data_IF_311893466700
#
_entry.id   IF_311893466700
#
_cell.length_a   1.000
_cell.length_b   1.000
_cell.length_c   1.000
_cell.angle_alpha   90.00
_cell.angle_beta   90.00
_cell.angle_gamma   90.00
#
_symmetry.space_group_name_H-M   'P 1'
#
loop_
_entity.id
_entity.type
_entity.pdbx_description
1 polymer ?
#
# COMPACT_ATOMS: atom_id res chain seq x y z
N UNK A 1 -14.74 -10.40 22.01
CA UNK A 1 -14.07 -10.15 20.37
C UNK A 1 -14.89 -10.19 19.34
N UNK A 2 -14.41 -9.24 18.25
CA UNK A 2 -15.44 -9.58 16.83
C UNK A 2 -15.74 -10.75 16.62
N UNK A 3 -14.95 -12.02 16.96
CA UNK A 3 -15.60 -13.35 16.28
C UNK A 3 -16.88 -13.56 17.16
N UNK A 4 -16.73 -13.21 18.61
CA UNK A 4 -17.94 -13.45 19.45
C UNK A 4 -19.09 -12.51 19.31
N UNK A 5 -18.76 -11.38 18.87
CA UNK A 5 -19.99 -10.78 18.34
C UNK A 5 -20.30 -10.93 17.08
N UNK A 6 -20.13 -11.93 16.28
CA UNK A 6 -20.28 -12.10 15.00
C UNK A 6 -20.28 -10.92 13.74
N UNK A 7 -19.58 -9.97 14.16
CA UNK A 7 -19.40 -8.91 13.11
C UNK A 7 -18.27 -8.29 13.37
N UNK A 8 -17.84 -7.58 12.59
CA UNK A 8 -16.29 -6.87 12.95
C UNK A 8 -15.86 -6.36 11.30
N UNK A 9 -14.65 -4.86 11.28
CA UNK A 9 -14.38 -4.87 10.07
C UNK A 9 -12.54 -4.31 10.87
N UNK A 10 -11.65 -4.60 9.85
CA UNK A 10 -10.53 -4.35 9.42
C UNK A 10 -9.98 -3.74 8.73
N UNK A 11 -8.94 -2.52 8.37
CA UNK A 11 -8.37 -2.22 7.30
C UNK A 11 -7.03 -2.37 7.93
N UNK A 12 -5.96 -2.76 7.04
CA UNK A 12 -5.03 -2.25 7.09
C UNK A 12 -4.34 -1.56 5.94
N UNK A 13 -3.82 -0.84 6.62
CA UNK A 13 -3.14 0.65 6.09
C UNK A 13 -1.79 -0.32 5.32
N UNK A 14 -1.75 -0.92 3.77
CA UNK A 14 -0.88 -1.45 3.27
C UNK A 14 -0.16 -0.15 2.88
N UNK A 15 0.10 -0.26 1.59
CA UNK A 15 0.61 0.50 0.58
C UNK A 15 1.16 0.00 -0.73
N UNK A 16 1.21 0.85 -2.28
CA UNK A 16 1.06 0.30 -3.44
C UNK A 16 2.74 -0.11 -3.25
N UNK A 17 3.95 0.40 -2.62
CA UNK A 17 5.11 0.23 -1.92
C UNK A 17 5.40 -1.52 -1.36
N UNK A 18 4.02 -2.21 -1.48
CA UNK A 18 4.18 -3.09 -1.10
C UNK A 18 3.91 -4.46 -2.46
N UNK A 19 3.79 -3.85 -3.26
CA UNK A 19 3.80 -4.70 -4.52
C UNK A 19 5.05 -4.47 -5.37
N UNK A 20 5.81 -3.99 -4.88
CA UNK A 20 7.12 -4.04 -5.77
C UNK A 20 8.33 -3.61 -4.72
N UNK A 21 9.53 -4.36 -5.07
CA UNK A 21 10.82 -4.04 -4.54
C UNK A 21 11.17 -2.63 -4.46
N UNK A 22 11.44 -1.76 -3.49
CA UNK A 22 11.76 -0.60 -3.66
C UNK A 22 13.50 -0.56 -2.97
N UNK A 23 14.59 -0.35 -4.13
CA UNK A 23 15.61 0.18 -3.18
C UNK A 23 15.56 1.42 -2.64
N UNK A 24 16.31 1.84 -1.56
CA UNK A 24 16.68 2.47 -0.49
C UNK A 24 15.45 2.53 0.23
N UNK A 25 14.58 2.20 -0.15
CA UNK A 25 13.15 1.65 0.93
C UNK A 25 12.84 0.32 1.22
N UNK A 26 13.99 -0.46 1.19
CA UNK A 26 13.37 -1.96 0.99
C UNK A 26 12.89 -2.16 2.32
N UNK A 27 13.40 -2.04 3.68
CA UNK A 27 12.22 -2.79 5.29
C UNK A 27 11.21 -2.20 4.83
N UNK A 28 10.93 -1.16 4.63
CA UNK A 28 9.61 -0.23 4.08
C UNK A 28 8.56 -0.93 3.41
N UNK A 29 9.27 -1.40 2.05
CA UNK A 29 8.53 -2.27 1.06
C UNK A 29 8.13 -3.60 1.53
N UNK A 30 9.50 -4.24 2.16
CA UNK A 30 8.82 -5.85 2.41
C UNK A 30 7.75 -5.53 3.58
N UNK A 31 7.83 -4.68 4.79
CA UNK A 31 6.82 -4.66 5.84
C UNK A 31 5.22 -3.76 5.03
N UNK A 32 5.25 -3.54 4.17
CA UNK A 32 4.18 -2.78 3.25
C UNK A 32 3.61 -4.21 2.42
N UNK A 33 4.40 -5.06 1.87
CA UNK A 33 4.50 -6.34 1.14
C UNK A 33 3.56 -7.87 2.33
N UNK A 34 4.01 -7.19 3.50
CA UNK A 34 4.04 -8.22 4.53
C UNK A 34 2.44 -7.90 5.00
N UNK A 35 2.24 -6.56 5.27
CA UNK A 35 0.52 -5.88 5.81
C UNK A 35 0.02 -6.33 4.66
N UNK A 36 -0.12 -5.96 3.23
CA UNK A 36 -1.07 -6.78 2.14
C UNK A 36 -1.38 -7.92 2.01
N UNK A 37 -0.33 -8.52 1.97
CA UNK A 37 -0.68 -10.06 1.94
C UNK A 37 -1.31 -10.41 3.20
N UNK A 38 -1.44 -10.24 4.33
CA UNK A 38 -1.12 -10.36 5.63
C UNK A 38 -3.18 -10.22 5.33
N UNK A 39 -3.68 -8.80 5.22
CA UNK A 39 -4.97 -8.21 4.85
C UNK A 39 -5.45 -9.40 4.14
N UNK A 40 -5.32 -9.63 2.80
CA UNK A 40 -6.41 -10.43 1.98
C UNK A 40 -6.04 -12.05 2.24
N UNK A 41 -4.98 -12.24 3.10
CA UNK A 41 -5.51 -13.77 3.35
C UNK A 41 -6.50 -13.89 4.63
N UNK A 42 -6.38 -12.58 5.39
CA UNK A 42 -7.05 -12.56 6.34
C UNK A 42 -8.84 -12.30 6.22
N UNK A 43 -8.72 -11.63 4.86
CA UNK A 43 -10.03 -11.20 4.07
C UNK A 43 -10.75 -12.68 4.14
N UNK A 44 -9.59 -13.69 3.07
CA UNK A 44 -10.50 -14.82 2.96
C UNK A 44 -10.98 -15.97 4.55
N UNK A 45 -10.59 -15.97 5.19
CA UNK A 45 -10.00 -16.42 6.36
C UNK A 45 -11.47 -15.96 7.44
N UNK A 46 -11.30 -15.12 7.50
CA UNK A 46 -12.45 -14.33 8.39
C UNK A 46 -14.28 -13.89 8.10
N UNK A 47 -14.35 -14.79 6.59
CA UNK A 47 -15.62 -14.35 5.89
C UNK A 47 -16.80 -15.15 6.70
N UNK A 48 -15.98 -16.62 7.06
CA UNK A 48 -16.91 -17.27 7.66
C UNK A 48 -17.75 -16.56 9.05
N UNK A 49 -17.09 -15.74 9.81
CA UNK A 49 -17.08 -15.02 11.31
C UNK A 49 -17.67 -13.81 10.89
N UNK A 50 -18.12 -13.53 9.89
CA UNK A 50 -18.40 -12.22 9.06
C UNK A 50 -17.68 -10.82 9.91
N UNK A 51 -16.25 -10.92 9.53
CA UNK A 51 -15.44 -10.09 9.76
C UNK A 51 -14.91 -9.58 8.73
N UNK A 52 -15.55 -8.52 8.40
CA UNK A 52 -15.03 -7.76 6.83
C UNK A 52 -12.66 -7.26 6.90
N UNK A 53 -12.62 -7.39 6.06
CA UNK A 53 -10.79 -7.30 6.24
C UNK A 53 -10.45 -6.81 5.10
N UNK A 54 -9.71 -5.49 4.75
CA UNK A 54 -9.54 -4.64 3.63
C UNK A 54 -7.77 -4.34 3.94
N UNK A 55 -6.70 -4.47 2.41
CA UNK A 55 -5.95 -3.87 2.49
C UNK A 55 -6.07 -2.38 1.92
N UNK A 56 -5.76 -1.60 2.37
CA UNK A 56 -5.83 -0.13 1.65
C UNK A 56 -4.27 0.11 1.73
N UNK A 57 -4.25 0.44 0.50
CA UNK A 57 -2.96 0.33 -0.56
C UNK A 57 -3.17 2.07 -1.04
N UNK A 58 -2.94 3.00 0.07
CA UNK A 58 -2.61 4.37 -0.84
C UNK A 58 -0.57 4.32 -1.65
N UNK A 59 -0.75 5.31 -2.53
CA UNK A 59 0.07 5.95 -3.06
C UNK A 59 0.93 6.82 -2.40
N UNK A 60 1.76 8.01 -2.86
CA UNK A 60 1.62 9.43 -1.92
C UNK A 60 0.57 9.94 -1.52
N UNK A 61 0.91 9.80 -0.30
CA UNK A 61 -0.77 10.83 0.43
C UNK A 61 -0.38 12.08 1.11
N UNK A 62 -0.52 13.15 1.08
CA UNK A 62 -0.80 14.13 2.13
C UNK A 62 -1.04 14.32 3.44
N UNK A 63 0.29 13.87 4.07
CA UNK A 63 0.73 13.61 5.78
C UNK A 63 2.01 14.04 5.88
N UNK A 64 2.06 14.12 7.20
CA UNK A 64 3.48 14.32 7.73
C UNK A 64 4.44 12.73 7.87
N UNK A 65 3.94 12.05 6.88
CA UNK A 65 4.89 10.75 6.62
C UNK A 65 6.01 11.20 6.19
N UNK A 66 6.45 11.97 5.06
CA UNK A 66 7.42 12.17 4.17
C UNK A 66 8.42 13.27 5.40
N UNK A 67 8.15 13.60 5.93
CA UNK A 67 8.45 14.53 6.74
C UNK A 67 9.25 13.74 7.63
N UNK A 68 8.93 12.94 8.65
CA UNK A 68 8.91 11.83 9.81
C UNK A 68 10.03 10.70 8.96
N UNK A 69 9.63 10.30 7.88
CA UNK A 69 10.55 9.41 6.72
C UNK A 69 11.89 9.78 6.37
N UNK A 70 11.90 11.50 6.30
CA UNK A 70 12.88 11.81 5.88
C UNK A 70 12.78 12.49 4.55
N UNK A 71 11.98 11.89 3.34
CA UNK A 71 11.94 12.06 2.45
C UNK A 71 12.08 13.44 1.80
N UNK A 72 12.06 13.97 0.48
CA UNK A 72 11.64 15.20 -0.37
C UNK A 72 10.13 15.28 -0.48
N UNK A 73 9.71 16.18 -0.11
CA UNK A 73 7.88 16.83 -0.01
C UNK A 73 7.82 16.69 -1.59
N UNK A 74 6.90 15.95 -1.66
CA UNK A 74 5.79 15.53 -3.06
C UNK A 74 4.57 15.97 -2.70
N UNK A 75 3.73 16.04 -3.78
CA UNK A 75 2.31 15.83 -3.37
C UNK A 75 1.74 14.34 -3.79
N UNK A 76 0.54 14.56 -3.24
CA UNK A 76 -0.23 13.15 -2.58
C UNK A 76 -1.62 13.48 -2.95
N UNK A 77 -2.21 12.16 -2.57
CA UNK A 77 -3.84 12.36 -2.37
C UNK A 77 -4.13 12.57 -1.06
N UNK A 78 -4.97 13.42 -0.95
CA UNK A 78 -5.37 13.86 0.65
C UNK A 78 -5.84 12.52 1.17
N UNK A 79 -5.24 12.32 2.14
CA UNK A 79 -6.00 11.52 3.16
C UNK A 79 -6.94 11.59 4.00
N UNK A 80 -7.89 12.40 3.61
CA UNK A 80 -9.45 12.07 4.33
C UNK A 80 -9.89 11.40 2.38
N UNK A 81 -9.54 11.71 1.94
CA UNK A 81 -10.02 10.83 0.18
C UNK A 81 -9.53 9.81 -0.02
N UNK A 82 -8.19 9.12 0.90
CA UNK A 82 -7.88 7.72 0.78
C UNK A 82 -8.90 6.77 1.76
N UNK A 83 -9.02 7.65 2.97
CA UNK A 83 -9.56 7.11 4.52
C UNK A 83 -10.74 6.82 3.73
N UNK A 84 -11.74 7.54 3.33
CA UNK A 84 -13.52 7.32 2.88
C UNK A 84 -13.16 6.16 1.89
N UNK A 85 -12.28 6.41 0.21
CA UNK A 85 -11.81 4.80 -0.18
C UNK A 85 -12.11 3.48 0.36
N UNK A 86 -11.11 3.48 1.32
CA UNK A 86 -11.11 2.50 2.74
C UNK A 86 -12.02 1.82 3.70
N UNK A 87 -13.20 2.98 3.70
CA UNK A 87 -14.27 2.93 4.62
C UNK A 87 -15.42 2.22 3.14
N UNK A 88 -15.37 2.90 2.17
CA UNK A 88 -16.30 2.17 1.21
C UNK A 88 -15.74 1.28 0.89
N UNK A 89 -14.81 0.80 0.87
CA UNK A 89 -14.39 -0.39 0.01
C UNK A 89 -14.48 -2.07 0.82
N UNK A 90 -14.39 -1.39 2.42
CA UNK A 90 -13.99 -2.31 3.59
C UNK A 90 -15.68 -3.53 3.01
N UNK A 91 -15.47 -4.48 3.08
CA UNK A 91 -16.83 -5.41 3.02
C UNK A 91 -16.74 -6.34 1.12
N UNK A 92 -16.37 -5.13 1.03
CA UNK A 92 -16.86 -5.38 -1.00
C UNK A 92 -15.37 -6.02 -1.46
N UNK A 93 -14.38 -5.75 -1.29
CA UNK A 93 -12.55 -6.97 -1.89
C UNK A 93 -11.80 -6.71 -0.78
N UNK A 94 -10.93 -7.60 -0.93
CA UNK A 94 -9.84 -7.95 -0.25
C UNK A 94 -8.71 -6.77 -0.02
N UNK A 95 -8.58 -6.14 -1.19
CA UNK A 95 -7.53 -4.77 -1.31
C UNK A 95 -8.56 -3.60 -2.22
N UNK A 96 -7.77 -2.72 -1.85
CA UNK A 96 -7.57 -1.60 -3.02
C UNK A 96 -6.79 -0.89 -2.62
N UNK A 97 -6.54 -0.17 -4.31
CA UNK A 97 -5.42 0.88 -4.60
C UNK A 97 -5.81 2.21 -4.37
N UNK A 98 -5.40 3.07 -4.06
CA UNK A 98 -5.69 4.73 -4.19
C UNK A 98 -4.95 5.10 -5.35
N UNK A 99 -6.54 5.63 -6.25
CA UNK A 99 -5.76 6.41 -7.30
C UNK A 99 -5.70 5.24 -8.66
N UNK A 100 -5.94 5.61 -9.87
CA UNK A 100 -6.00 4.73 -10.99
C UNK A 100 -4.49 4.87 -11.69
N UNK A 101 -3.70 6.10 -11.12
CA UNK A 101 -2.17 5.51 -11.97
C UNK A 101 -1.42 4.56 -10.60
N UNK A 102 -1.62 4.78 -9.40
CA UNK A 102 -0.77 3.79 -8.50
C UNK A 102 -1.69 2.71 -8.95
N UNK A 103 -2.69 2.37 -8.97
CA UNK A 103 -3.49 1.08 -9.85
C UNK A 103 -2.61 0.75 -11.25
N UNK A 104 -2.78 1.41 -11.92
CA UNK A 104 -1.91 1.29 -13.37
C UNK A 104 -0.37 1.34 -13.02
N UNK A 105 0.09 1.37 -12.12
CA UNK A 105 1.78 1.22 -12.21
C UNK A 105 1.99 -0.26 -11.16
N UNK A 106 0.90 -0.86 -10.45
CA UNK A 106 1.16 -1.71 -9.37
C UNK A 106 0.82 -2.72 -10.37
N UNK A 107 -0.25 -2.94 -11.06
CA UNK A 107 -0.88 -3.70 -12.35
C UNK A 107 0.08 -4.11 -13.21
N UNK A 108 -0.05 -3.01 -14.20
CA UNK A 108 0.46 -2.91 -15.49
C UNK A 108 2.31 -3.09 -15.70
N UNK A 109 2.71 -2.32 -15.10
CA UNK A 109 4.18 -1.96 -14.80
C UNK A 109 4.81 -2.67 -13.97
N UNK A 110 4.44 -3.43 -13.12
CA UNK A 110 4.90 -4.62 -12.37
C UNK A 110 4.89 -5.61 -12.93
N UNK A 111 3.98 -5.62 -13.66
CA UNK A 111 3.41 -7.44 -14.38
C UNK A 111 3.98 -7.10 -15.92
N UNK A 112 4.21 -6.07 -16.66
CA UNK A 112 4.81 -5.98 -17.91
C UNK A 112 6.56 -6.29 -18.17
N UNK A 113 7.14 -6.10 -17.65
CA UNK A 113 8.47 -6.01 -17.29
C UNK A 113 9.13 -7.09 -16.59
N UNK A 114 10.52 -7.10 -16.99
CA UNK A 114 11.31 -8.29 -15.90
C UNK A 114 11.47 -7.79 -15.03
N UNK A 115 11.70 -8.63 -13.72
CA UNK A 115 12.32 -8.24 -12.36
C UNK A 115 13.73 -7.15 -12.36
N UNK A 116 14.78 -7.22 -13.05
CA UNK A 116 15.47 -6.82 -13.26
C UNK A 116 15.46 -5.36 -13.21
N UNK A 117 14.95 -4.99 -14.48
CA UNK A 117 14.23 -3.94 -15.50
C UNK A 117 13.12 -3.27 -14.15
N UNK A 118 12.31 -3.96 -13.98
CA UNK A 118 11.72 -3.24 -13.09
C UNK A 118 12.20 -3.19 -11.45
N UNK A 119 13.08 -3.54 -10.78
CA UNK A 119 14.09 -3.16 -9.48
C UNK A 119 14.67 -2.09 -10.47
N UNK A 120 15.51 -2.14 -10.92
CA UNK A 120 16.53 -0.94 -11.89
C UNK A 120 15.25 0.33 -11.92
N UNK A 121 13.89 -0.10 -12.57
CA UNK A 121 13.10 1.41 -12.94
C UNK A 121 13.17 1.86 -11.33
N UNK A 122 12.30 1.13 -10.25
CA UNK A 122 11.76 2.02 -9.28
C UNK A 122 13.81 2.25 -8.49
N UNK A 123 14.69 1.75 -8.83
CA UNK A 123 16.00 2.52 -7.82
C UNK A 123 16.05 4.04 -8.90
N UNK A 124 15.75 4.33 -10.08
CA UNK A 124 15.93 5.25 -10.40
C UNK A 124 14.96 6.36 -9.75
N UNK A 125 13.74 5.82 -10.01
CA UNK A 125 12.65 6.50 -9.19
C UNK A 125 12.75 7.19 -7.39
N UNK A 126 12.68 5.80 -7.20
CA UNK A 126 13.51 6.28 -5.66
C UNK A 126 14.53 7.46 -5.47
N UNK A 127 15.44 7.01 -5.83
CA UNK A 127 16.58 8.21 -6.16
C UNK A 127 16.47 9.26 -5.83
N UNK A 128 15.38 9.49 -6.71
CA UNK A 128 15.27 11.26 -6.46
C UNK A 128 14.26 11.73 -5.95
N UNK A 129 13.58 10.69 -5.28
CA UNK A 129 12.61 11.44 -3.86
C UNK A 129 13.31 11.19 -2.48
N UNK A 130 15.28 10.15 -2.69
CA UNK A 130 16.03 10.14 -1.31
C UNK A 130 17.08 11.29 -1.60
N UNK A 131 16.67 11.96 -0.53
CA UNK A 131 18.17 13.23 0.09
C UNK A 131 19.62 12.64 -0.62
N UNK A 132 20.87 13.00 -0.90
CA UNK A 132 21.88 12.39 -1.29
C UNK A 132 22.76 12.08 -0.19
N UNK A 133 22.86 12.37 0.98
CA UNK A 133 23.11 11.49 2.20
C UNK A 133 22.41 10.72 2.58
N UNK A 134 21.57 10.13 2.19
CA UNK A 134 20.64 9.07 2.52
C UNK A 134 20.86 7.87 1.18
N UNK A 135 21.67 7.93 0.16
CA UNK A 135 21.78 7.38 -0.57
C UNK A 135 22.93 6.37 -0.77
#
# INVERSE_FOLDING_TARGET
GMRERGRGGVIFTGSVAGRQSLPLHAVYSATKAFDNFLAEALWAELRASNIDVLSLEPGSTETEFQEVAGEIAHSGQSADEVAALGLRSLGQQPSVIAGWRNWSRANLVSRGLTRPIAVLGANAYMSKQTPEHLR
#
